data_IF_608287267783
#
_entry.id   IF_608287267783
#
_cell.length_a   1.000
_cell.length_b   1.000
_cell.length_c   1.000
_cell.angle_alpha   90.00
_cell.angle_beta   90.00
_cell.angle_gamma   90.00
#
_symmetry.space_group_name_H-M   'P 1'
#
loop_
_entity.id
_entity.type
_entity.pdbx_description
1 polymer ?
#
# COMPACT_ATOMS: atom_id res chain seq x y z
N UNK A 1 -0.69 -3.21 10.48
CA UNK A 1 -0.39 -4.72 9.41
C UNK A 1 -2.04 -4.77 9.01
N UNK A 2 -1.39 -5.39 7.60
CA UNK A 2 -2.75 -5.86 6.50
C UNK A 2 -2.14 -6.77 6.03
N UNK A 3 -2.44 -8.50 6.03
CA UNK A 3 -1.89 -9.72 5.90
C UNK A 3 -2.72 -9.79 4.40
N UNK A 4 -2.26 -9.88 3.43
CA UNK A 4 -3.75 -10.48 2.44
C UNK A 4 -2.95 -12.20 2.22
N UNK A 5 -3.81 -12.91 1.81
CA UNK A 5 -3.44 -13.82 1.76
C UNK A 5 -3.66 -14.47 0.30
N UNK A 6 -3.87 -15.95 0.30
CA UNK A 6 -4.22 -16.88 -1.07
C UNK A 6 -4.33 -16.03 -2.29
N UNK A 7 -4.92 -15.92 -3.70
CA UNK A 7 -4.95 -15.65 -4.76
C UNK A 7 -4.31 -14.14 -4.59
N UNK A 8 -5.23 -13.62 -4.23
CA UNK A 8 -5.09 -11.72 -3.83
C UNK A 8 -3.61 -11.63 -3.44
N UNK A 9 -2.53 -12.31 -2.64
CA UNK A 9 -1.24 -11.89 -2.25
C UNK A 9 0.21 -12.24 -3.34
N UNK A 10 -0.61 -12.96 -4.54
CA UNK A 10 -0.05 -13.39 -5.78
C UNK A 10 0.98 -11.94 -6.34
N UNK A 11 0.04 -10.90 -6.22
CA UNK A 11 0.93 -10.03 -6.97
C UNK A 11 0.36 -8.17 -6.08
N UNK A 12 1.51 -7.27 -6.38
CA UNK A 12 0.97 -6.11 -5.54
C UNK A 12 -0.44 -5.59 -6.17
N UNK A 13 -0.44 -5.52 -7.72
CA UNK A 13 -2.03 -4.98 -7.84
C UNK A 13 -3.16 -5.61 -7.32
N UNK A 14 -2.90 -6.95 -7.21
CA UNK A 14 -4.20 -7.72 -6.37
C UNK A 14 -4.65 -7.59 -4.73
N UNK A 15 -2.51 -7.52 -4.14
CA UNK A 15 -2.82 -7.34 -2.82
C UNK A 15 -3.24 -5.71 -2.23
N UNK A 16 -3.18 -5.01 -3.52
CA UNK A 16 -3.81 -3.59 -2.87
C UNK A 16 -5.18 -3.29 -2.39
N UNK A 17 -5.81 -4.62 -2.80
CA UNK A 17 -7.27 -4.88 -1.89
C UNK A 17 -6.79 -4.79 -0.06
N UNK A 18 -6.00 -5.28 0.41
CA UNK A 18 -5.66 -5.18 1.81
C UNK A 18 -5.51 -3.66 2.24
N UNK A 19 -4.21 -2.74 1.59
CA UNK A 19 -4.34 -1.78 0.98
C UNK A 19 -5.85 -0.21 1.53
N UNK A 20 -6.41 -1.06 0.48
CA UNK A 20 -7.65 -0.47 0.28
C UNK A 20 -8.96 -0.33 1.36
N UNK A 21 -8.71 -1.85 1.88
CA UNK A 21 -9.82 -1.90 3.19
C UNK A 21 -9.54 -1.98 4.22
N UNK A 22 -8.27 -1.02 4.40
CA UNK A 22 -7.52 -0.32 5.68
C UNK A 22 -7.11 1.00 5.69
N UNK A 23 -6.95 1.66 4.47
CA UNK A 23 -6.40 2.78 4.41
C UNK A 23 -7.16 3.81 5.09
N UNK A 24 -8.17 3.84 5.64
CA UNK A 24 -9.26 5.14 5.95
C UNK A 24 -8.79 4.88 7.64
N UNK A 25 -8.60 3.72 8.06
CA UNK A 25 -8.01 3.80 9.77
C UNK A 25 -6.72 4.17 10.25
N UNK A 26 -5.58 4.14 8.85
CA UNK A 26 -4.84 4.90 8.60
C UNK A 26 -4.38 6.28 9.24
N UNK A 27 -3.96 6.44 10.35
CA UNK A 27 -3.89 8.13 10.67
C UNK A 27 -2.74 8.92 9.80
N UNK A 28 -2.50 9.86 9.53
CA UNK A 28 -2.02 10.32 8.85
C UNK A 28 -0.42 10.82 9.82
N UNK A 29 0.68 10.05 8.73
CA UNK A 29 1.77 10.29 9.34
C UNK A 29 2.12 8.99 10.09
N UNK A 30 1.02 7.72 9.78
CA UNK A 30 1.02 6.45 10.36
C UNK A 30 2.48 5.59 9.36
N UNK A 31 1.68 4.38 9.89
CA UNK A 31 2.72 2.63 9.16
C UNK A 31 1.55 2.36 8.87
N UNK A 32 1.67 2.00 7.20
CA UNK A 32 0.54 0.51 7.00
C UNK A 32 1.93 -0.35 6.04
N UNK A 33 1.77 -1.80 6.74
CA UNK A 33 2.57 -2.86 5.94
C UNK A 33 1.53 -3.58 5.65
N UNK A 34 1.55 -3.95 4.17
CA UNK A 34 1.59 -5.12 3.30
C UNK A 34 2.18 -6.29 3.80
N UNK A 35 1.42 -7.22 3.99
CA UNK A 35 1.88 -8.52 4.06
C UNK A 35 1.41 -9.12 2.88
N UNK A 36 2.52 -9.78 1.65
CA UNK A 36 2.06 -10.83 0.59
C UNK A 36 3.42 -11.16 0.14
N UNK A 37 3.13 -12.45 -0.32
CA UNK A 37 3.72 -13.91 -1.04
C UNK A 37 4.76 -12.81 -2.39
N UNK A 38 3.69 -11.95 -3.53
CA UNK A 38 4.19 -11.40 -4.40
C UNK A 38 4.90 -12.39 -5.60
N UNK A 39 4.61 -13.35 -5.42
CA UNK A 39 5.04 -14.55 -6.52
C UNK A 39 4.70 -14.09 -8.18
N UNK A 40 3.76 -13.17 -8.10
CA UNK A 40 3.82 -12.85 -9.48
C UNK A 40 3.78 -11.21 -9.62
N UNK A 41 5.15 -10.76 -9.18
CA UNK A 41 5.53 -9.52 -9.06
C UNK A 41 4.36 -8.36 -8.43
N UNK A 42 4.86 -7.25 -9.15
CA UNK A 42 4.03 -6.27 -9.11
C UNK A 42 2.49 -6.14 -9.49
N UNK A 43 2.31 -6.33 -10.97
CA UNK A 43 1.51 -6.80 -11.44
C UNK A 43 1.01 -6.21 -12.83
N UNK A 44 0.07 -5.57 -13.40
CA UNK A 44 0.28 -5.52 -14.83
C UNK A 44 0.69 -3.87 -15.10
N UNK A 45 1.96 -3.82 -15.78
CA UNK A 45 2.82 -3.21 -16.68
C UNK A 45 1.92 -1.44 -16.82
N UNK A 46 1.02 -1.32 -17.13
CA UNK A 46 0.47 0.09 -16.81
C UNK A 46 0.31 0.39 -15.20
N UNK A 47 -0.21 -0.35 -14.57
CA UNK A 47 0.01 -0.12 -13.24
C UNK A 47 1.23 0.27 -12.81
N UNK A 48 2.42 -0.84 -12.89
CA UNK A 48 3.56 -0.47 -12.29
C UNK A 48 4.16 1.38 -13.27
N UNK A 49 3.87 1.47 -14.31
CA UNK A 49 4.50 2.56 -15.06
C UNK A 49 3.94 3.69 -14.40
N UNK A 50 2.52 3.55 -13.99
CA UNK A 50 1.90 4.52 -13.49
C UNK A 50 3.16 4.99 -12.18
N UNK A 51 3.54 3.98 -11.23
CA UNK A 51 3.79 4.29 -10.27
C UNK A 51 5.15 5.00 -10.54
N UNK A 52 5.85 4.60 -11.49
CA UNK A 52 7.47 4.62 -11.52
C UNK A 52 7.53 6.69 -12.07
N UNK A 53 6.66 6.59 -13.33
CA UNK A 53 6.44 7.82 -13.09
C UNK A 53 5.92 8.55 -13.22
N UNK A 54 4.94 8.08 -11.86
CA UNK A 54 4.42 9.76 -11.19
C UNK A 54 4.69 9.56 -9.74
N UNK A 55 5.49 10.20 -8.95
CA UNK A 55 5.94 10.39 -7.71
C UNK A 55 5.16 10.95 -7.01
N UNK A 56 3.50 11.92 -7.36
CA UNK A 56 2.68 12.43 -6.77
C UNK A 56 1.33 12.02 -7.47
N UNK A 57 0.35 12.38 -6.13
CA UNK A 57 -1.32 12.24 -7.06
C UNK A 57 -1.26 13.29 -8.27
N UNK A 58 -0.41 14.37 -7.80
CA UNK A 58 -0.98 15.20 -9.24
C UNK A 58 -0.26 14.93 -10.66
N UNK A 59 0.77 14.01 -10.26
CA UNK A 59 1.40 13.74 -11.74
C UNK A 59 1.10 12.18 -11.84
N UNK A 60 0.46 11.43 -11.09
CA UNK A 60 -0.53 10.34 -11.46
C UNK A 60 -1.77 11.25 -12.13
N UNK A 61 -2.12 11.79 -12.02
CA UNK A 61 -4.02 12.71 -12.51
C UNK A 61 -3.63 13.00 -14.02
N UNK A 62 -2.09 13.97 -13.82
CA UNK A 62 -1.91 14.33 -14.95
C UNK A 62 -0.92 12.92 -16.20
N UNK A 63 -0.93 12.17 -16.29
CA UNK A 63 -0.47 10.72 -16.71
C UNK A 63 -2.09 10.57 -17.27
N UNK A 64 -2.95 10.56 -16.32
CA UNK A 64 -4.02 9.84 -16.32
C UNK A 64 -4.92 10.85 -17.58
N UNK A 65 -5.11 12.11 -17.26
CA UNK A 65 -5.53 13.38 -18.07
C UNK A 65 -4.99 12.70 -19.54
N UNK A 66 -3.46 12.75 -19.73
CA UNK A 66 -2.75 12.68 -20.59
C UNK A 66 -3.30 11.34 -21.73
N UNK A 67 -3.35 10.43 -20.97
CA UNK A 67 -2.91 9.19 -21.51
C UNK A 67 -4.34 8.54 -21.74
N UNK A 68 -5.58 9.03 -21.02
CA UNK A 68 -6.87 8.29 -20.72
C UNK A 68 -6.59 7.16 -19.48
N UNK A 69 -7.99 7.40 -18.74
CA UNK A 69 -7.79 6.29 -17.33
C UNK A 69 -8.01 4.74 -18.33
N UNK A 70 -7.31 4.04 -17.52
CA UNK A 70 -7.62 2.85 -17.33
C UNK A 70 -7.61 2.08 -16.23
N UNK A 71 -8.58 0.72 -16.40
CA UNK A 71 -8.93 0.18 -15.08
C UNK A 71 -7.58 -0.33 -14.16
N UNK A 72 -8.07 -0.37 -13.12
CA UNK A 72 -6.27 0.03 -12.17
C UNK A 72 -5.74 1.22 -11.90
N UNK A 73 -6.25 1.80 -12.48
CA UNK A 73 -4.86 3.46 -12.18
C UNK A 73 -5.17 4.05 -11.07
N UNK A 74 -6.82 4.04 -10.22
CA UNK A 74 -6.96 4.10 -8.74
C UNK A 74 -5.95 3.38 -8.02
N UNK A 75 -5.46 2.38 -8.38
CA UNK A 75 -4.86 1.92 -7.40
C UNK A 75 -3.57 2.65 -7.10
N UNK A 76 -2.47 2.84 -7.92
CA UNK A 76 -1.91 3.65 -8.17
C UNK A 76 -2.05 5.17 -7.26
N UNK A 77 -2.73 5.97 -7.76
CA UNK A 77 -3.31 7.25 -7.01
C UNK A 77 -3.73 6.75 -5.74
N UNK A 78 -3.93 5.65 -5.17
CA UNK A 78 -4.24 5.38 -4.02
C UNK A 78 -2.83 5.55 -2.60
N UNK A 79 -1.80 4.55 -3.15
CA UNK A 79 -0.47 4.72 -3.23
C UNK A 79 -0.46 5.86 -2.88
N UNK A 80 -0.05 6.90 -4.03
CA UNK A 80 0.04 8.34 -4.08
C UNK A 80 -0.26 9.17 -3.01
N UNK A 81 -1.87 9.20 -2.94
CA UNK A 81 -2.67 9.65 -1.96
C UNK A 81 -1.99 9.29 -0.51
N UNK A 82 -2.19 7.43 -0.28
CA UNK A 82 -1.43 7.82 1.20
C UNK A 82 0.28 8.32 1.59
N UNK A 83 0.33 8.37 0.82
CA UNK A 83 2.22 9.15 0.80
C UNK A 83 1.98 10.56 0.59
N UNK A 84 0.77 11.18 0.44
CA UNK A 84 0.67 13.01 0.68
C UNK A 84 0.13 12.71 1.55
N UNK A 85 -0.92 11.80 2.59
CA UNK A 85 -0.91 12.04 3.96
C UNK A 85 0.01 11.82 4.65
N UNK A 86 1.26 11.63 4.34
CA UNK A 86 2.42 11.38 5.00
C UNK A 86 2.14 9.61 5.61
N UNK A 87 1.70 9.09 5.10
CA UNK A 87 1.29 7.52 5.34
C UNK A 87 2.97 6.66 4.89
N UNK A 88 3.34 5.88 5.63
CA UNK A 88 4.27 5.64 4.89
C UNK A 88 3.84 4.12 4.90
N UNK A 89 3.82 3.50 3.43
CA UNK A 89 3.46 2.31 3.23
C UNK A 89 4.55 1.39 3.00
N UNK A 90 4.50 0.23 3.73
CA UNK A 90 5.75 -0.72 3.51
C UNK A 90 5.37 -1.82 3.00
N UNK A 91 5.48 -2.42 2.35
CA UNK A 91 5.64 -4.04 1.71
C UNK A 91 6.88 -4.70 2.09
N UNK A 92 5.53 -6.41 3.20
CA UNK A 92 6.87 -6.87 3.57
C UNK A 92 6.44 -8.16 2.82
N UNK A 93 7.72 -8.63 1.88
CA UNK A 93 7.55 -9.80 1.01
C UNK A 93 8.82 -10.56 0.59
N UNK A 94 9.32 -11.69 0.49
CA UNK A 94 10.21 -12.81 0.07
C UNK A 94 10.29 -12.66 -1.15
N UNK A 95 8.87 -12.20 -2.37
CA UNK A 95 9.28 -12.61 -3.32
C UNK A 95 9.35 -11.58 -4.43
N UNK A 96 9.67 -10.61 -4.31
CA UNK A 96 9.82 -9.56 -5.26
C UNK A 96 11.25 -8.78 -5.24
N UNK A 97 11.31 -8.54 -6.37
CA UNK A 97 12.94 -8.07 -7.32
C UNK A 97 12.95 -6.64 -6.82
N UNK A 98 14.12 -6.38 -5.75
CA UNK A 98 14.82 -5.20 -5.52
C UNK A 98 14.54 -4.13 -6.54
N UNK A 99 14.88 -4.15 -7.55
CA UNK A 99 14.82 -3.29 -8.56
C UNK A 99 13.53 -2.54 -9.12
N UNK A 100 13.18 -3.83 -8.90
CA UNK A 100 11.31 -3.38 -9.99
C UNK A 100 10.57 -2.48 -9.02
N UNK A 101 11.28 -3.03 -7.82
CA UNK A 101 10.19 -2.07 -6.40
C UNK A 101 10.82 -0.61 -6.26
N UNK A 102 12.28 -0.33 -6.52
CA UNK A 102 12.74 0.71 -6.41
C UNK A 102 12.48 1.75 -7.60
N UNK A 103 12.20 1.13 -8.65
CA UNK A 103 11.53 1.98 -10.04
C UNK A 103 10.39 2.58 -9.71
N UNK A 104 9.18 1.81 -9.12
CA UNK A 104 8.49 2.12 -8.43
C UNK A 104 8.05 3.03 -7.43
N UNK A 105 8.72 3.05 -6.81
CA UNK A 105 9.26 3.95 -5.82
C UNK A 105 8.96 3.45 -4.20
N UNK A 106 8.60 2.21 -3.99
CA UNK A 106 7.68 1.34 -2.97
C UNK A 106 9.15 0.91 -2.08
N UNK A 107 9.01 1.20 -0.67
CA UNK A 107 9.77 0.31 -0.22
C UNK A 107 9.40 -0.72 0.81
N UNK A 108 10.00 -2.32 0.01
CA UNK A 108 9.53 -3.40 0.53
C UNK A 108 10.76 -3.97 1.47
N UNK A 109 10.59 -4.77 2.30
CA UNK A 109 11.48 -5.24 3.24
C UNK A 109 10.90 -6.86 3.48
N UNK A 110 12.04 -8.23 3.92
CA UNK A 110 11.86 -9.02 4.16
C UNK A 110 10.85 -9.37 5.02
N UNK A 111 10.42 -8.94 6.02
CA UNK A 111 9.32 -9.34 7.08
C UNK A 111 8.72 -8.08 7.64
N UNK A 112 7.69 -8.16 8.24
CA UNK A 112 6.95 -7.28 9.30
C UNK A 112 7.93 -6.82 10.59
N UNK A 113 9.21 -7.93 11.07
CA UNK A 113 9.87 -7.18 11.97
C UNK A 113 10.65 -6.44 11.59
N UNK A 114 11.51 -6.44 10.26
CA UNK A 114 12.24 -5.68 9.53
C UNK A 114 11.41 -3.82 9.04
N UNK A 115 9.87 -3.94 8.89
CA UNK A 115 9.49 -3.39 8.66
C UNK A 115 9.13 -2.37 10.17
N UNK A 116 9.03 -2.76 10.90
CA UNK A 116 8.95 -2.01 12.63
C UNK A 116 10.28 -1.84 13.03
N UNK A 117 11.32 -2.78 12.45
CA UNK A 117 12.16 -2.16 13.33
C UNK A 117 13.00 -0.95 13.09
N UNK A 118 13.05 -0.17 11.66
CA UNK A 118 12.73 0.88 10.94
C UNK A 118 12.12 2.06 11.29
N UNK A 119 11.62 2.00 12.20
CA UNK A 119 10.15 2.67 12.72
C UNK A 119 10.07 3.46 14.40
N UNK A 120 10.25 4.67 14.89
CA UNK A 120 10.20 4.94 16.08
C UNK A 120 8.20 5.59 16.38
N UNK A 121 7.82 4.57 17.20
CA UNK A 121 6.36 4.88 17.72
C UNK A 121 6.53 6.22 18.87
N UNK A 122 5.24 6.61 18.97
CA UNK A 122 4.93 7.58 20.24
C UNK A 122 5.16 7.17 21.34
N UNK A 123 5.00 6.83 22.41
CA UNK A 123 4.38 6.56 23.39
C UNK A 123 3.00 6.11 23.49
N UNK A 124 2.69 5.10 23.56
CA UNK A 124 0.78 4.80 23.65
C UNK A 124 0.46 5.19 22.16
N UNK A 125 1.68 4.61 21.13
CA UNK A 125 0.39 4.37 19.89
C UNK A 125 -0.01 3.23 19.79
N UNK A 126 -0.96 3.10 19.15
CA UNK A 126 -1.38 2.23 19.02
C UNK A 126 -2.14 0.92 17.08
N UNK A 127 -1.49 -0.13 17.45
CA UNK A 127 -1.70 -0.67 16.30
C UNK A 127 -3.03 -2.03 16.09
N UNK A 128 -3.50 -2.07 14.41
CA UNK A 128 -3.85 -2.64 14.11
C UNK A 128 -3.33 -4.04 13.19
N UNK A 129 -3.40 -4.95 13.45
CA UNK A 129 -2.96 -6.14 12.68
C UNK A 129 -4.29 -6.95 12.07
N UNK A 130 -4.61 -7.40 11.02
CA UNK A 130 -5.70 -8.10 10.25
C UNK A 130 -5.01 -9.00 9.33
N UNK A 131 -5.29 -10.40 9.81
CA UNK A 131 -4.58 -11.38 9.33
C UNK A 131 -5.27 -11.61 7.14
N UNK A 132 -7.05 -11.46 7.25
CA UNK A 132 -7.09 -11.77 5.90
C UNK A 132 -7.37 -10.26 5.38
N UNK A 133 -6.63 -9.26 5.18
CA UNK A 133 -6.97 -7.88 5.07
C UNK A 133 -7.58 -7.85 3.46
N UNK A 134 -7.24 -8.88 2.84
CA UNK A 134 -7.56 -8.71 1.22
C UNK A 134 -9.67 -8.98 1.03
N UNK A 135 -9.94 -9.42 2.27
CA UNK A 135 -12.03 -9.81 2.09
C UNK A 135 -12.30 -8.57 3.57
N UNK A 136 -11.55 -8.56 4.30
CA UNK A 136 -12.04 -7.71 6.01
C UNK A 136 -11.67 -6.01 5.45
N UNK A 137 -12.40 -5.28 5.89
CA UNK A 137 -12.29 -3.74 5.65
C UNK A 137 -12.13 -3.47 7.12
N UNK A 138 -11.58 -2.78 7.99
CA UNK A 138 -11.31 -1.80 8.98
C UNK A 138 -12.46 -0.25 8.54
N UNK A 139 -13.34 -0.18 9.43
CA UNK A 139 -13.78 0.85 9.95
C UNK A 139 -13.32 2.02 10.86
N UNK A 140 -13.25 3.17 11.18
CA UNK A 140 -12.98 4.26 12.16
C UNK A 140 -14.93 4.20 12.60
N UNK A 141 -14.93 3.86 13.63
CA UNK A 141 -16.45 4.47 14.76
C UNK A 141 -15.96 5.71 14.51
N UNK A 142 -16.68 6.85 14.26
CA UNK A 142 -17.17 8.33 14.78
C UNK A 142 -17.05 8.80 16.91
N UNK A 143 -15.99 8.99 17.12
CA UNK A 143 -16.43 9.54 18.25
C UNK A 143 -17.72 9.63 18.65
N UNK A 144 -18.08 9.15 19.66
CA UNK A 144 -19.51 9.63 19.78
C UNK A 144 -19.12 10.41 21.13
N UNK A 145 -19.35 12.04 21.43
CA UNK A 145 -19.01 13.09 21.37
C UNK A 145 -20.37 12.76 23.08
N UNK A 146 -19.77 13.19 24.10
CA UNK A 146 -20.46 12.54 25.27
C UNK A 146 -21.57 13.58 25.18
#
# INVERSE_FOLDING_TARGET
>A
VARVEGPLSRSLYQADKGVKNHEAVVKDGGLLVLVAELTDGLGPDRFVRLLEQAPTVEAAREVIARDGYTLGDHKALRWRALEARGVRVVVASEGLDSAAVSAAGLRVVPSVAAALAGETFAPGATGLAVADAGFVASQSTPATDP
#
